data_IF_438232909159
#
_entry.id   IF_438232909159
#
_cell.length_a   1.000
_cell.length_b   1.000
_cell.length_c   1.000
_cell.angle_alpha   90.00
_cell.angle_beta   90.00
_cell.angle_gamma   90.00
#
_symmetry.space_group_name_H-M   'P 1'
#
loop_
_entity.id
_entity.type
_entity.pdbx_description
1 polymer ?
#
# COMPACT_ATOMS: atom_id res chain seq x y z
N UNK A 1 -28.68 24.79 -17.91
CA UNK A 1 -27.02 24.67 -16.75
C UNK A 1 -27.69 23.87 -15.66
N UNK A 2 -27.07 22.52 -16.11
CA UNK A 2 -27.24 21.34 -15.11
C UNK A 2 -26.92 21.76 -13.87
N UNK A 3 -27.04 21.80 -12.67
CA UNK A 3 -26.59 21.28 -11.56
C UNK A 3 -25.94 19.91 -11.71
N UNK A 4 -24.82 20.20 -11.52
CA UNK A 4 -23.81 19.33 -11.23
C UNK A 4 -24.38 18.22 -9.60
N UNK A 5 -25.03 17.63 -10.02
CA UNK A 5 -24.94 16.64 -8.95
C UNK A 5 -23.95 15.73 -8.29
N UNK A 6 -23.58 16.48 -6.76
CA UNK A 6 -22.50 15.51 -6.66
C UNK A 6 -22.86 14.14 -6.31
N UNK A 7 -21.58 13.31 -6.76
CA UNK A 7 -22.00 11.56 -6.69
C UNK A 7 -22.07 10.85 -5.78
N UNK A 8 -23.34 10.34 -5.36
CA UNK A 8 -23.39 9.51 -4.17
C UNK A 8 -23.12 8.08 -3.89
N UNK A 9 -22.93 7.28 -4.90
CA UNK A 9 -22.60 5.74 -5.54
C UNK A 9 -21.49 5.79 -6.17
N UNK A 10 -20.92 4.74 -6.16
CA UNK A 10 -19.84 4.14 -6.93
C UNK A 10 -20.42 3.98 -8.55
N UNK A 11 -21.34 4.24 -8.99
CA UNK A 11 -21.98 4.21 -9.85
C UNK A 11 -21.73 5.73 -10.81
N UNK A 12 -22.05 6.65 -9.87
CA UNK A 12 -22.16 7.95 -10.71
C UNK A 12 -20.74 8.63 -10.35
N UNK A 13 -20.18 8.25 -9.56
CA UNK A 13 -18.37 8.01 -9.03
C UNK A 13 -17.78 7.76 -10.22
N UNK A 14 -18.30 6.71 -10.80
CA UNK A 14 -17.50 5.92 -12.48
C UNK A 14 -17.77 6.54 -13.73
N UNK A 15 -19.09 6.85 -13.76
CA UNK A 15 -19.25 8.07 -15.16
C UNK A 15 -18.66 9.45 -14.82
N UNK A 16 -18.43 9.45 -13.44
CA UNK A 16 -17.50 10.54 -13.71
C UNK A 16 -16.10 10.54 -13.98
N UNK A 17 -15.21 9.53 -13.92
CA UNK A 17 -14.52 9.24 -13.99
C UNK A 17 -13.90 8.43 -15.20
N UNK A 18 -14.86 7.66 -15.69
CA UNK A 18 -14.46 6.90 -16.87
C UNK A 18 -13.86 7.41 -18.54
N UNK A 19 -14.02 8.76 -18.04
CA UNK A 19 -13.16 9.60 -19.24
C UNK A 19 -11.51 10.12 -19.22
N UNK A 20 -11.54 10.11 -17.49
CA UNK A 20 -10.55 10.82 -17.16
C UNK A 20 -9.32 9.68 -16.76
N UNK A 21 -8.70 9.68 -17.86
CA UNK A 21 -7.27 8.10 -17.89
C UNK A 21 -6.15 9.00 -17.05
N UNK A 22 -5.51 8.61 -15.93
CA UNK A 22 -4.36 8.70 -15.58
C UNK A 22 -3.49 9.74 -15.62
N UNK A 23 -3.22 10.88 -15.48
CA UNK A 23 -1.89 11.68 -16.29
C UNK A 23 -0.56 11.65 -15.73
N UNK A 24 0.04 11.17 -17.30
CA UNK A 24 1.76 10.43 -16.49
C UNK A 24 2.29 11.79 -16.19
N UNK A 25 3.49 11.93 -15.37
CA UNK A 25 4.59 13.56 -15.47
C UNK A 25 4.55 13.23 -16.90
N UNK A 26 5.23 14.91 -17.19
CA UNK A 26 5.72 15.46 -18.43
C UNK A 26 6.73 14.67 -18.82
N UNK A 27 7.74 15.26 -17.70
CA UNK A 27 9.19 14.89 -18.21
C UNK A 27 9.74 13.06 -18.14
N UNK A 28 8.57 12.09 -17.44
CA UNK A 28 8.99 11.29 -18.17
C UNK A 28 8.08 10.49 -19.42
N UNK A 29 7.17 11.07 -19.94
CA UNK A 29 7.03 11.35 -21.20
C UNK A 29 7.93 11.84 -22.23
N UNK A 30 8.60 12.56 -21.81
CA UNK A 30 9.74 13.23 -22.48
C UNK A 30 10.82 12.69 -22.57
N UNK A 31 10.99 11.52 -21.57
CA UNK A 31 12.44 10.20 -21.34
C UNK A 31 12.08 9.63 -22.87
N UNK A 32 10.83 8.96 -22.32
CA UNK A 32 9.95 7.98 -23.31
C UNK A 32 9.95 8.35 -25.08
N UNK A 33 9.67 9.76 -25.38
CA UNK A 33 9.83 10.01 -26.83
C UNK A 33 11.18 10.39 -26.84
N UNK A 34 12.28 10.51 -26.45
CA UNK A 34 13.66 10.32 -26.61
C UNK A 34 13.75 9.24 -26.74
N UNK A 35 13.77 8.71 -25.81
CA UNK A 35 14.18 6.98 -26.13
C UNK A 35 13.90 6.38 -27.14
N UNK A 36 12.70 6.93 -27.87
CA UNK A 36 11.65 6.02 -28.69
C UNK A 36 12.31 6.38 -30.10
N UNK A 37 12.80 7.89 -30.04
CA UNK A 37 13.65 8.51 -31.30
C UNK A 37 15.33 7.56 -31.83
N UNK A 38 16.07 6.73 -30.99
CA UNK A 38 16.87 6.35 -30.89
C UNK A 38 16.95 5.22 -31.65
N UNK A 39 18.32 5.42 -32.65
CA UNK A 39 17.67 3.90 -33.57
C UNK A 39 18.35 3.26 -33.61
N UNK A 40 18.75 2.82 -32.35
CA UNK A 40 19.12 1.35 -31.63
C UNK A 40 18.04 0.97 -30.32
N UNK A 41 17.00 2.21 -30.49
CA UNK A 41 15.99 1.46 -29.80
C UNK A 41 15.19 -0.02 -29.33
N UNK A 42 15.52 -0.36 -28.54
CA UNK A 42 15.06 -1.66 -28.45
C UNK A 42 13.59 -1.46 -27.42
N UNK A 43 12.73 -2.72 -27.53
CA UNK A 43 12.00 -3.00 -26.58
C UNK A 43 12.17 -3.37 -25.43
N UNK A 44 13.26 -3.81 -24.84
CA UNK A 44 13.89 -4.06 -23.54
C UNK A 44 14.04 -2.86 -22.83
N UNK A 45 14.76 -1.80 -23.76
CA UNK A 45 14.91 -0.21 -22.93
C UNK A 45 13.81 0.35 -22.26
N UNK A 46 12.62 0.21 -23.57
CA UNK A 46 11.51 0.80 -22.94
C UNK A 46 10.68 0.25 -22.08
N UNK A 47 10.76 -1.24 -21.74
CA UNK A 47 10.31 -1.77 -20.92
C UNK A 47 11.01 -1.64 -19.63
N UNK A 48 11.91 -0.93 -19.56
CA UNK A 48 12.82 -0.68 -18.41
C UNK A 48 12.29 0.83 -17.95
N UNK A 49 11.79 1.60 -19.00
CA UNK A 49 11.08 3.09 -18.65
C UNK A 49 9.69 3.35 -18.23
N UNK A 50 8.88 2.13 -18.67
CA UNK A 50 7.57 1.88 -19.17
C UNK A 50 7.17 1.12 -17.26
N UNK A 51 8.03 0.02 -17.03
CA UNK A 51 8.24 -0.73 -15.53
C UNK A 51 8.73 0.33 -14.22
N UNK A 52 9.56 1.45 -14.46
CA UNK A 52 9.84 2.49 -13.19
C UNK A 52 8.43 3.53 -13.21
N UNK A 53 7.44 3.64 -14.26
CA UNK A 53 6.77 4.32 -13.60
C UNK A 53 4.96 3.52 -13.65
N UNK A 54 4.40 3.53 -12.63
CA UNK A 54 3.03 2.59 -12.65
C UNK A 54 2.03 3.15 -13.47
N UNK A 55 2.23 4.70 -13.61
CA UNK A 55 1.19 5.29 -14.74
C UNK A 55 1.28 4.83 -16.02
N UNK A 56 2.55 4.62 -16.82
CA UNK A 56 3.06 4.05 -17.60
C UNK A 56 2.56 2.86 -18.06
N UNK A 57 3.03 1.65 -16.70
CA UNK A 57 2.43 0.38 -16.76
C UNK A 57 0.48 0.32 -17.33
N UNK A 58 0.33 1.31 -16.50
CA UNK A 58 -1.10 1.20 -16.57
C UNK A 58 -1.76 1.39 -17.84
N UNK A 59 -1.15 2.75 -18.59
CA UNK A 59 -1.50 2.45 -19.79
C UNK A 59 -1.18 1.66 -21.27
N UNK A 60 0.57 0.89 -20.88
CA UNK A 60 0.38 0.13 -21.42
C UNK A 60 -0.64 -1.27 -21.58
N UNK A 61 -0.99 -1.59 -19.85
CA UNK A 61 -1.34 -2.58 -19.76
C UNK A 61 -3.18 -2.48 -20.16
N UNK A 62 -3.79 -0.92 -20.76
CA UNK A 62 -4.80 -0.46 -21.02
C UNK A 62 -5.26 -0.64 -22.58
N UNK A 63 -4.09 -0.24 -22.97
CA UNK A 63 -3.92 -0.38 -24.61
C UNK A 63 -3.62 -2.00 -24.73
N UNK A 64 -3.21 -3.26 -23.75
CA UNK A 64 -2.93 -4.10 -24.18
C UNK A 64 -4.09 -4.78 -24.34
N UNK A 65 -4.55 -4.62 -23.03
CA UNK A 65 -6.11 -5.51 -22.96
C UNK A 65 -7.19 -5.29 -23.92
N UNK A 66 -7.04 -3.97 -24.71
CA UNK A 66 -8.25 -4.14 -26.27
C UNK A 66 -7.63 -5.04 -27.03
N UNK A 67 -5.85 -5.24 -27.25
CA UNK A 67 -5.61 -5.88 -28.09
C UNK A 67 -6.03 -7.30 -27.95
N UNK A 68 -6.23 -7.90 -26.80
CA UNK A 68 -6.35 -9.31 -26.22
C UNK A 68 -7.90 -9.34 -25.68
N UNK A 69 -8.43 -8.63 -25.75
CA UNK A 69 -10.11 -8.87 -25.99
C UNK A 69 -10.85 -8.95 -27.39
N UNK A 70 -10.53 -8.26 -28.15
CA UNK A 70 -10.45 -8.85 -29.66
C UNK A 70 -10.08 -10.48 -30.00
N UNK A 71 -8.89 -10.94 -28.69
CA UNK A 71 -8.49 -12.31 -29.34
C UNK A 71 -9.07 -13.29 -27.96
N UNK A 72 -9.81 -12.88 -27.53
CA UNK A 72 -10.46 -13.62 -26.19
C UNK A 72 -9.42 -14.32 -24.84
N UNK A 73 -8.06 -13.53 -24.78
CA UNK A 73 -7.15 -13.34 -24.31
C UNK A 73 -6.89 -12.47 -23.25
N UNK A 74 -5.74 -12.61 -22.02
CA UNK A 74 -5.65 -11.83 -21.01
C UNK A 74 -4.23 -11.32 -21.23
N UNK A 75 -3.96 -10.10 -20.40
CA UNK A 75 -2.87 -9.35 -20.04
C UNK A 75 -2.51 -9.95 -18.85
N UNK A 76 -1.61 -10.64 -18.63
CA UNK A 76 -1.04 -11.37 -17.31
C UNK A 76 -0.15 -11.12 -16.10
N UNK A 77 0.53 -9.75 -17.36
CA UNK A 77 2.02 -9.12 -16.98
C UNK A 77 2.15 -8.33 -17.41
N UNK A 78 2.96 -7.11 -17.04
CA UNK A 78 3.37 -5.52 -17.39
C UNK A 78 4.38 -6.38 -18.94
N UNK A 79 5.35 -6.88 -18.73
CA UNK A 79 6.17 -7.39 -19.66
C UNK A 79 5.55 -7.97 -20.83
N UNK A 80 4.09 -9.05 -20.65
CA UNK A 80 3.59 -9.41 -21.50
C UNK A 80 2.66 -8.47 -22.57
N UNK A 81 2.40 -7.15 -21.81
CA UNK A 81 1.54 -6.44 -22.10
C UNK A 81 2.51 -5.72 -23.24
N UNK A 82 3.45 -5.23 -22.72
CA UNK A 82 4.65 -4.41 -23.50
C UNK A 82 5.13 -4.90 -24.57
N UNK A 83 4.86 -6.44 -25.09
CA UNK A 83 5.62 -7.77 -25.26
C UNK A 83 4.45 -7.45 -26.71
N UNK A 84 3.28 -7.49 -26.28
CA UNK A 84 2.18 -7.40 -26.88
C UNK A 84 1.65 -5.90 -27.99
N UNK A 85 2.26 -5.26 -27.08
CA UNK A 85 1.94 -3.63 -28.06
C UNK A 85 3.03 -3.74 -29.33
N UNK A 86 4.27 -4.40 -28.67
CA UNK A 86 5.74 -3.43 -29.53
C UNK A 86 6.20 -2.08 -29.62
N UNK A 87 7.30 -2.05 -30.21
CA UNK A 87 7.61 -0.62 -30.46
C UNK A 87 6.45 0.11 -31.30
N UNK A 88 6.26 -0.38 -32.35
CA UNK A 88 5.11 0.92 -33.12
C UNK A 88 3.79 1.08 -32.27
N UNK A 89 3.20 0.38 -31.32
CA UNK A 89 1.78 0.79 -30.84
C UNK A 89 2.30 1.44 -29.39
N UNK A 90 3.24 1.23 -28.46
CA UNK A 90 4.19 2.26 -27.72
C UNK A 90 4.33 3.45 -28.31
N UNK A 91 4.85 3.68 -29.32
CA UNK A 91 5.12 4.92 -29.88
C UNK A 91 4.00 6.00 -30.52
N UNK A 92 2.66 4.87 -30.41
CA UNK A 92 1.49 5.96 -30.84
C UNK A 92 1.05 6.06 -29.34
N UNK A 93 1.11 5.06 -28.40
CA UNK A 93 0.70 5.06 -27.18
C UNK A 93 1.27 6.77 -26.68
N UNK A 94 2.40 6.75 -26.37
CA UNK A 94 3.44 8.02 -26.13
C UNK A 94 2.52 9.33 -26.52
N UNK A 95 2.70 9.56 -27.55
CA UNK A 95 1.51 10.99 -28.37
C UNK A 95 0.71 10.85 -27.77
N UNK A 96 -0.43 9.94 -27.09
CA UNK A 96 -1.53 9.88 -26.58
C UNK A 96 -1.41 10.27 -25.14
N UNK A 97 -0.90 9.98 -24.31
CA UNK A 97 -0.80 10.35 -23.20
C UNK A 97 -1.07 11.47 -22.46
N UNK A 98 -2.30 11.51 -21.74
CA UNK A 98 -2.45 12.46 -20.98
C UNK A 98 -1.52 13.17 -19.80
N UNK A 99 -0.44 14.14 -19.77
CA UNK A 99 0.62 14.84 -19.57
C UNK A 99 -0.50 15.50 -18.08
N UNK A 100 0.54 15.72 -17.25
CA UNK A 100 0.67 16.71 -16.03
C UNK A 100 1.82 17.12 -16.18
N UNK A 101 2.40 18.29 -15.28
CA UNK A 101 3.42 19.19 -14.72
C UNK A 101 2.98 19.40 -13.50
N UNK A 102 3.89 18.73 -12.49
CA UNK A 102 3.37 18.58 -10.83
C UNK A 102 3.39 19.85 -10.22
N UNK A 103 2.58 20.83 -9.38
CA UNK A 103 2.56 21.61 -9.06
C UNK A 103 3.19 21.74 -7.68
N UNK A 104 4.45 22.00 -6.64
CA UNK A 104 5.21 21.51 -5.57
C UNK A 104 3.76 22.26 -4.17
N UNK A 105 3.10 23.37 -4.83
CA UNK A 105 1.79 23.97 -3.99
C UNK A 105 0.76 23.22 -4.12
N UNK A 106 0.86 22.33 -4.86
CA UNK A 106 -0.78 21.21 -5.07
C UNK A 106 -0.41 20.27 -4.07
N UNK A 107 -1.34 20.42 -3.08
CA UNK A 107 -1.62 19.26 -1.93
C UNK A 107 -2.32 17.82 -3.09
N UNK A 108 -3.37 18.22 -3.91
CA UNK A 108 -4.09 17.25 -4.83
C UNK A 108 -3.21 16.67 -5.25
N UNK A 109 -2.02 17.33 -6.03
CA UNK A 109 -1.18 16.74 -7.11
C UNK A 109 -0.35 16.13 -6.38
N UNK A 110 0.03 16.35 -5.38
CA UNK A 110 1.09 15.66 -4.17
C UNK A 110 0.29 13.96 -3.83
N UNK A 111 -0.82 14.16 -3.21
CA UNK A 111 -1.31 13.26 -2.92
C UNK A 111 -1.64 12.45 -4.15
N UNK A 112 -2.16 12.69 -4.79
CA UNK A 112 -2.39 11.69 -6.38
C UNK A 112 -1.08 10.98 -6.77
N UNK A 113 0.31 11.23 -6.38
CA UNK A 113 1.64 10.50 -6.77
C UNK A 113 1.10 9.72 -5.19
N UNK A 114 1.19 10.77 -4.09
CA UNK A 114 1.66 9.76 -2.84
C UNK A 114 0.62 8.08 -3.00
N UNK A 115 -0.37 8.73 -3.53
CA UNK A 115 -1.49 7.61 -3.71
C UNK A 115 -0.84 6.38 -4.52
N UNK A 116 -0.62 6.64 -5.62
CA UNK A 116 0.28 5.81 -6.71
C UNK A 116 1.25 4.88 -6.04
N UNK A 117 2.18 6.11 -5.27
CA UNK A 117 3.53 5.19 -4.74
C UNK A 117 2.87 4.30 -3.49
N UNK A 118 1.55 4.67 -3.37
CA UNK A 118 1.23 3.05 -2.08
C UNK A 118 0.84 2.25 -2.55
N UNK A 119 0.20 1.95 -3.95
CA UNK A 119 -0.37 0.89 -4.73
C UNK A 119 0.60 0.02 -5.40
N UNK A 120 1.93 0.97 -5.80
CA UNK A 120 3.28 0.53 -6.05
C UNK A 120 4.00 -0.50 -4.69
N UNK A 121 3.85 0.18 -3.89
CA UNK A 121 4.35 -0.47 -2.67
C UNK A 121 3.92 -1.59 -2.28
N UNK A 122 2.55 -1.56 -2.18
CA UNK A 122 1.99 -3.01 -2.52
C UNK A 122 2.19 -4.16 -3.13
N UNK A 123 2.01 -3.49 -4.46
CA UNK A 123 2.40 -4.34 -5.61
C UNK A 123 3.94 -4.86 -5.28
N UNK A 124 5.19 -4.09 -4.98
CA UNK A 124 6.23 -4.54 -4.31
C UNK A 124 6.32 -5.82 -3.48
N UNK A 125 5.33 -5.56 -2.21
CA UNK A 125 5.17 -6.25 -1.30
C UNK A 125 4.81 -7.48 -1.57
N UNK A 126 3.35 -7.81 -2.15
CA UNK A 126 3.26 -9.17 -2.93
C UNK A 126 4.25 -10.21 -4.07
N UNK A 127 4.86 -9.17 -4.41
CA UNK A 127 5.58 -9.63 -5.54
C UNK A 127 6.49 -10.17 -5.22
N UNK A 128 7.23 -10.13 -4.01
CA UNK A 128 8.42 -10.78 -3.19
C UNK A 128 7.85 -11.45 -2.59
N UNK A 129 6.50 -11.65 -1.78
CA UNK A 129 6.08 -12.71 -0.77
C UNK A 129 5.72 -13.62 -1.88
N UNK A 130 5.44 -13.61 -2.91
CA UNK A 130 5.12 -14.93 -3.90
C UNK A 130 5.58 -15.26 -4.41
N UNK A 131 7.44 -14.70 -4.35
CA UNK A 131 8.85 -14.94 -5.10
C UNK A 131 9.12 -15.89 -4.21
N UNK A 132 9.05 -15.90 -2.76
CA UNK A 132 9.47 -16.15 -1.36
C UNK A 132 8.64 -17.86 -1.01
N UNK A 133 7.15 -17.56 -1.12
CA UNK A 133 6.55 -18.44 -0.64
C UNK A 133 5.81 -19.56 -1.41
N UNK A 134 6.08 -19.12 -2.78
CA UNK A 134 5.77 -19.96 -3.84
C UNK A 134 6.07 -19.81 -5.17
N UNK A 135 7.81 -19.71 -5.09
CA UNK A 135 8.58 -20.17 -6.44
C UNK A 135 8.25 -19.33 -7.52
N UNK A 136 7.57 -17.94 -7.36
CA UNK A 136 7.29 -16.65 -8.21
C UNK A 136 5.82 -17.17 -8.67
N UNK A 137 5.41 -17.92 -8.38
CA UNK A 137 3.73 -18.30 -9.03
C UNK A 137 3.15 -17.33 -9.17
N UNK A 138 2.49 -17.16 -10.23
CA UNK A 138 1.39 -15.46 -9.97
C UNK A 138 1.81 -14.16 -9.51
N UNK A 139 3.03 -13.85 -9.45
CA UNK A 139 3.34 -13.00 -9.12
C UNK A 139 3.41 -11.75 -9.75
N UNK A 140 3.86 -11.84 -10.91
CA UNK A 140 3.84 -10.48 -11.79
C UNK A 140 1.88 -10.31 -11.88
N UNK A 141 1.24 -11.39 -12.11
CA UNK A 141 0.14 -11.12 -12.35
C UNK A 141 -0.52 -9.73 -10.94
N UNK A 142 -0.56 -10.83 -10.00
CA UNK A 142 -0.67 -10.37 -8.48
C UNK A 142 0.56 -8.94 -8.38
N UNK A 143 1.45 -8.64 -8.84
CA UNK A 143 1.89 -7.61 -8.70
C UNK A 143 1.15 -6.31 -9.40
N UNK A 144 0.95 -6.91 -10.80
CA UNK A 144 -0.21 -6.20 -11.48
C UNK A 144 -1.74 -5.62 -10.78
N UNK A 145 -2.37 -6.86 -10.26
CA UNK A 145 -3.39 -6.45 -9.76
C UNK A 145 -3.81 -5.65 -8.35
N UNK A 146 -2.32 -5.34 -7.24
CA UNK A 146 -2.36 -4.79 -6.46
C UNK A 146 -1.61 -3.44 -6.87
N UNK A 147 -1.16 -3.35 -8.51
CA UNK A 147 -0.77 -2.31 -8.62
C UNK A 147 -1.77 -1.06 -8.89
N UNK A 148 -3.17 -1.34 -9.30
CA UNK A 148 -4.07 -0.91 -10.39
C UNK A 148 -5.22 -1.30 -9.26
N UNK A 149 -5.38 -1.60 -7.95
CA UNK A 149 -6.22 -2.39 -7.23
C UNK A 149 -6.82 -0.72 -6.38
N UNK A 150 -6.04 0.49 -6.49
CA UNK A 150 -6.39 1.74 -6.13
C UNK A 150 -6.86 2.96 -7.17
N UNK A 151 -7.04 2.09 -8.18
CA UNK A 151 -6.92 3.30 -9.42
C UNK A 151 -8.44 4.58 -9.24
N UNK A 152 -9.57 4.14 -8.22
CA UNK A 152 -10.35 5.29 -7.48
C UNK A 152 -10.07 5.95 -6.71
N UNK A 153 -8.58 5.71 -6.32
CA UNK A 153 -8.35 6.53 -5.05
C UNK A 153 -7.81 7.43 -5.40
N UNK A 154 -6.60 7.03 -6.78
CA UNK A 154 -5.52 7.78 -7.61
C UNK A 154 -6.49 8.99 -8.39
N UNK A 155 -7.49 9.07 -8.53
CA UNK A 155 -7.99 9.38 -10.03
C UNK A 155 -8.95 10.90 -8.97
N UNK A 156 -9.45 10.29 -7.92
CA UNK A 156 -10.00 11.36 -6.71
C UNK A 156 -9.92 12.62 -6.45
N UNK A 157 -8.30 12.33 -6.29
CA UNK A 157 -7.25 13.38 -5.79
C UNK A 157 -7.35 14.56 -7.06
N UNK A 158 -7.39 14.03 -8.26
CA UNK A 158 -7.57 14.82 -9.36
C UNK A 158 -8.88 15.65 -9.71
N UNK A 159 -9.96 14.93 -9.55
CA UNK A 159 -11.46 14.98 -10.16
C UNK A 159 -12.09 15.28 -8.79
N UNK A 160 -11.96 14.95 -7.58
CA UNK A 160 -12.51 15.35 -6.37
C UNK A 160 -11.88 15.54 -5.28
N UNK A 161 -10.75 16.32 -5.35
CA UNK A 161 -9.90 17.02 -4.24
C UNK A 161 -10.18 17.47 -2.60
N UNK A 162 -11.66 18.12 -2.51
CA UNK A 162 -12.30 18.46 -1.58
C UNK A 162 -12.80 16.92 -0.80
N UNK A 163 -13.85 16.67 -1.55
CA UNK A 163 -14.15 14.91 -1.13
C UNK A 163 -12.78 14.33 -0.36
N UNK A 164 -11.38 13.90 -1.28
CA UNK A 164 -10.79 13.59 -0.33
C UNK A 164 -9.57 14.31 0.21
N UNK A 165 -9.23 15.28 0.58
CA UNK A 165 -9.32 16.27 1.65
C UNK A 165 -10.15 16.31 2.78
N UNK A 166 -11.41 16.68 2.92
CA UNK A 166 -12.27 15.65 3.51
C UNK A 166 -12.22 14.36 4.37
N UNK A 167 -12.10 13.82 3.28
CA UNK A 167 -12.00 12.79 4.19
C UNK A 167 -10.79 12.22 4.84
N UNK A 168 -9.41 12.15 4.71
CA UNK A 168 -8.33 12.86 5.41
C UNK A 168 -8.59 13.50 6.26
N UNK A 169 -9.03 14.49 6.58
CA UNK A 169 -9.38 15.25 7.87
C UNK A 169 -10.36 14.34 8.42
N UNK A 170 -11.25 14.00 8.47
CA UNK A 170 -12.22 13.03 9.20
C UNK A 170 -11.19 11.80 9.78
N UNK A 171 -10.67 11.25 8.94
CA UNK A 171 -9.47 9.95 9.29
C UNK A 171 -8.45 10.64 10.17
N UNK A 172 -7.45 11.30 9.73
CA UNK A 172 -6.52 12.27 10.94
C UNK A 172 -6.66 12.68 11.89
N UNK A 173 -7.79 13.43 11.83
CA UNK A 173 -8.06 14.64 12.85
C UNK A 173 -9.75 14.23 13.30
N UNK A 174 -10.48 13.36 13.27
CA UNK A 174 -11.84 12.74 14.14
C UNK A 174 -11.68 11.41 14.63
N UNK A 175 -10.58 10.59 14.05
CA UNK A 175 -10.20 9.46 14.34
C UNK A 175 -11.66 8.11 13.79
N UNK A 176 -12.24 8.45 12.62
CA UNK A 176 -13.05 8.08 11.90
C UNK A 176 -12.58 6.89 11.32
N UNK A 177 -12.86 5.33 11.37
CA UNK A 177 -12.62 4.27 10.39
C UNK A 177 -12.76 5.23 8.98
N UNK A 178 -11.32 4.83 7.97
CA UNK A 178 -11.85 4.93 6.56
C UNK A 178 -13.24 4.57 5.82
N UNK A 179 -13.32 3.32 5.81
CA UNK A 179 -14.77 3.11 5.44
C UNK A 179 -15.92 3.95 5.49
N UNK A 180 -16.26 4.43 6.96
CA UNK A 180 -16.84 5.09 7.50
C UNK A 180 -16.93 6.35 6.80
N UNK A 181 -15.29 6.81 7.03
CA UNK A 181 -15.37 8.61 6.52
C UNK A 181 -15.74 8.45 4.74
N UNK A 182 -15.14 7.52 4.09
CA UNK A 182 -15.48 7.10 2.45
C UNK A 182 -16.78 7.40 2.36
N UNK A 183 -17.40 6.67 2.95
CA UNK A 183 -18.96 6.37 2.93
C UNK A 183 -19.75 7.97 3.29
N UNK A 184 -19.35 8.79 4.53
CA UNK A 184 -19.85 9.55 4.66
C UNK A 184 -19.55 11.07 3.62
N UNK A 185 -18.47 10.77 2.70
CA UNK A 185 -18.25 11.82 2.04
C UNK A 185 -18.53 11.59 0.81
N UNK A 186 -18.37 10.25 -0.11
CA UNK A 186 -18.39 9.89 -1.21
C UNK A 186 -19.62 9.13 -1.67
N UNK A 187 -20.18 8.78 -0.15
CA UNK A 187 -21.67 7.86 -0.60
C UNK A 187 -21.58 6.16 -0.47
N UNK A 188 -20.22 6.16 -0.89
CA UNK A 188 -19.50 4.65 -1.05
C UNK A 188 -18.05 4.72 -0.71
N UNK A 189 -17.64 3.34 -0.67
CA UNK A 189 -16.22 3.62 -0.30
C UNK A 189 -15.01 3.48 -1.70
N UNK A 190 -14.52 3.82 -1.55
CA UNK A 190 -13.03 4.05 -2.63
C UNK A 190 -12.94 2.37 -3.29
N UNK A 191 -12.99 1.69 -2.47
CA UNK A 191 -12.94 -0.04 -2.86
C UNK A 191 -14.17 -0.15 -4.18
N UNK A 192 -15.20 0.76 -3.57
CA UNK A 192 -16.38 0.49 -5.11
C UNK A 192 -16.06 1.06 -6.01
N UNK A 193 -15.33 2.15 -5.82
CA UNK A 193 -15.51 3.00 -7.24
C UNK A 193 -14.13 2.77 -8.08
N UNK A 194 -13.15 2.24 -7.67
CA UNK A 194 -12.10 1.46 -8.25
C UNK A 194 -12.82 0.03 -8.71
N UNK A 195 -13.85 -0.75 -7.98
CA UNK A 195 -13.90 -1.42 -8.76
C UNK A 195 -14.87 -1.40 -9.75
N UNK A 196 -15.83 -0.53 -10.25
CA UNK A 196 -16.58 0.19 -11.15
C UNK A 196 -15.52 0.41 -12.24
N UNK A 197 -14.39 1.10 -11.94
CA UNK A 197 -13.55 1.36 -12.86
C UNK A 197 -12.40 0.58 -13.43
N UNK A 198 -12.55 -0.68 -12.49
CA UNK A 198 -11.18 -1.83 -13.39
C UNK A 198 -12.50 -2.85 -13.89
N UNK A 199 -13.71 -2.46 -14.13
CA UNK A 199 -14.84 -3.60 -15.20
C UNK A 199 -14.56 -2.59 -16.39
N UNK A 200 -14.29 -1.64 -16.46
CA UNK A 200 -14.50 -0.56 -17.78
C UNK A 200 -12.94 -0.33 -18.38
N UNK A 201 -12.30 -0.68 -17.90
CA UNK A 201 -10.53 -0.40 -17.89
C UNK A 201 -10.29 -2.04 -17.08
N UNK A 202 -10.03 -2.93 -18.44
CA UNK A 202 -9.97 -4.50 -17.85
C UNK A 202 -8.23 -4.74 -17.83
N UNK A 203 -7.14 -3.70 -16.89
CA UNK A 203 -6.23 -3.71 -16.57
C UNK A 203 -6.04 -4.67 -16.13
N UNK A 204 -6.55 -5.49 -15.41
CA UNK A 204 -6.20 -6.79 -14.34
C UNK A 204 -7.29 -7.29 -14.19
N UNK A 205 -6.92 -8.69 -14.83
CA UNK A 205 -8.29 -9.51 -14.45
C UNK A 205 -8.54 -9.69 -12.56
N UNK A 206 -7.07 -10.43 -11.77
CA UNK A 206 -7.04 -10.45 -11.24
C UNK A 206 -7.10 -9.25 -9.78
N UNK A 207 -6.88 -8.29 -10.44
CA UNK A 207 -7.49 -6.92 -9.54
C UNK A 207 -9.34 -6.78 -9.34
N UNK A 208 -9.83 -6.82 -10.23
CA UNK A 208 -10.97 -7.17 -10.38
C UNK A 208 -11.64 -7.96 -9.50
N UNK A 209 -11.35 -9.56 -9.72
CA UNK A 209 -11.83 -10.40 -9.48
C UNK A 209 -11.18 -10.20 -7.27
N UNK A 210 -10.15 -9.78 -7.25
CA UNK A 210 -9.66 -8.85 -5.77
C UNK A 210 -10.67 -8.06 -5.06
N UNK A 211 -11.32 -7.16 -5.54
CA UNK A 211 -11.96 -6.36 -5.66
C UNK A 211 -13.60 -6.95 -5.32
N UNK A 212 -13.85 -8.13 -5.94
CA UNK A 212 -15.31 -8.74 -6.12
C UNK A 212 -15.67 -9.70 -4.68
N UNK A 213 -14.44 -9.99 -3.72
CA UNK A 213 -14.13 -10.84 -2.80
C UNK A 213 -14.64 -9.81 -1.34
N UNK A 214 -15.60 -10.50 -0.81
CA UNK A 214 -15.89 -9.48 0.35
C UNK A 214 -15.26 -10.52 1.57
N UNK A 215 -14.00 -10.33 1.86
CA UNK A 215 -13.04 -10.53 2.21
C UNK A 215 -12.86 -10.14 3.67
N UNK A 216 -13.40 -10.17 4.65
CA UNK A 216 -13.17 -9.51 6.28
C UNK A 216 -12.27 -10.33 6.96
N UNK A 217 -11.62 -9.32 7.76
CA UNK A 217 -10.57 -10.21 8.89
C UNK A 217 -11.41 -9.64 9.99
N UNK A 218 -12.27 -10.89 10.73
CA UNK A 218 -12.64 -11.04 12.03
C UNK A 218 -11.45 -11.48 12.76
N UNK A 219 -11.80 -11.22 14.55
CA UNK A 219 -10.84 -11.50 15.35
C UNK A 219 -10.41 -13.03 15.33
N UNK A 220 -12.16 -13.93 15.03
CA UNK A 220 -11.60 -15.66 15.34
C UNK A 220 -10.66 -15.86 13.84
N UNK A 221 -10.87 -15.40 12.79
CA UNK A 221 -10.36 -15.62 11.73
C UNK A 221 -8.82 -15.44 11.48
N UNK A 222 -8.40 -14.43 12.52
CA UNK A 222 -7.14 -13.91 12.64
C UNK A 222 -6.15 -15.26 13.67
N UNK A 223 -7.52 -15.75 14.54
CA UNK A 223 -6.62 -16.83 15.65
C UNK A 223 -6.43 -18.11 14.77
N UNK A 224 -7.24 -18.21 14.01
CA UNK A 224 -7.58 -19.33 13.31
C UNK A 224 -6.11 -19.10 12.26
N UNK A 225 -6.40 -18.46 11.44
CA UNK A 225 -4.75 -18.11 10.47
C UNK A 225 -3.53 -18.39 11.24
N UNK A 226 -3.68 -17.99 12.06
CA UNK A 226 -2.19 -18.30 13.32
C UNK A 226 -2.09 -19.46 13.18
N UNK A 227 -3.11 -20.01 14.68
CA UNK A 227 -3.27 -22.08 14.81
C UNK A 227 -2.31 -22.45 13.30
N UNK A 228 -2.70 -22.48 11.96
CA UNK A 228 -2.54 -22.58 10.71
C UNK A 228 -1.58 -22.75 10.71
N UNK A 229 -0.66 -21.42 10.85
CA UNK A 229 0.41 -21.34 10.43
C UNK A 229 1.47 -22.28 11.43
N UNK A 230 0.74 -22.45 12.75
CA UNK A 230 1.70 -22.81 13.66
C UNK A 230 1.40 -24.63 13.82
N UNK A 231 0.67 -24.93 13.17
CA UNK A 231 0.30 -26.30 12.79
C UNK A 231 -0.26 -26.85 13.96
N UNK A 232 -1.20 -26.24 14.60
CA UNK A 232 -1.74 -25.96 16.08
C UNK A 232 -3.02 -27.69 15.85
N UNK A 233 -2.85 -28.60 17.19
CA UNK A 233 -3.31 -29.40 16.90
C UNK A 233 -5.33 -29.44 17.08
N UNK A 234 -5.32 -28.04 17.74
CA UNK A 234 -7.04 -27.92 17.79
C UNK A 234 -7.72 -27.40 16.57
N UNK A 235 -6.90 -26.99 15.53
CA UNK A 235 -7.19 -26.92 14.26
C UNK A 235 -7.31 -27.79 13.34
N UNK A 236 -9.02 -28.16 13.33
CA UNK A 236 -8.94 -29.72 12.34
C UNK A 236 -10.17 -29.49 11.70
N UNK A 237 -10.70 -30.58 10.57
CA UNK A 237 -11.66 -31.04 10.07
C UNK A 237 -11.76 -29.82 8.73
N UNK A 238 -12.77 -29.62 8.66
CA UNK A 238 -13.86 -28.65 7.96
C UNK A 238 -13.16 -26.83 8.17
N UNK A 239 -12.77 -26.55 8.96
CA UNK A 239 -12.02 -25.16 9.38
C UNK A 239 -10.93 -25.15 8.76
N UNK A 240 -9.67 -26.18 8.65
CA UNK A 240 -8.79 -26.12 8.70
C UNK A 240 -8.52 -26.07 6.93
N UNK A 241 -9.69 -27.48 6.07
CA UNK A 241 -9.92 -27.17 4.45
C UNK A 241 -10.17 -25.60 4.41
N UNK A 242 -11.20 -24.88 4.45
CA UNK A 242 -11.43 -23.65 4.46
C UNK A 242 -10.18 -22.83 4.27
N UNK A 243 -9.33 -22.91 5.60
CA UNK A 243 -8.49 -21.75 5.92
C UNK A 243 -7.19 -22.37 4.71
N UNK A 244 -6.98 -23.68 4.21
CA UNK A 244 -6.04 -23.68 3.53
C UNK A 244 -6.13 -23.34 2.12
N UNK A 245 -7.72 -23.46 1.69
CA UNK A 245 -8.36 -23.23 0.66
C UNK A 245 -8.11 -21.65 0.28
N UNK A 246 -8.35 -20.67 1.27
CA UNK A 246 -8.84 -19.36 1.14
C UNK A 246 -7.26 -19.03 0.86
N UNK A 247 -6.14 -19.15 1.55
CA UNK A 247 -4.77 -18.75 1.63
C UNK A 247 -3.83 -19.47 0.47
N UNK A 248 -4.75 -20.38 -0.50
CA UNK A 248 -4.25 -20.71 -1.52
C UNK A 248 -4.81 -19.75 -2.95
N UNK A 249 -5.81 -19.18 -2.29
CA UNK A 249 -6.73 -18.49 -3.76
C UNK A 249 -5.37 -17.03 -3.79
N UNK A 250 -5.56 -16.59 -5.56
CA UNK A 250 -4.85 -15.59 -5.62
C UNK A 250 -5.36 -14.15 -5.33
N UNK A 251 -5.83 -14.10 -4.76
CA UNK A 251 -6.52 -12.73 -4.55
C UNK A 251 -6.15 -12.08 -2.63
N UNK A 252 -6.13 -13.84 -2.17
CA UNK A 252 -5.40 -13.53 -0.68
C UNK A 252 -4.19 -12.63 -0.55
N UNK A 253 -3.48 -12.59 -1.09
CA UNK A 253 -1.43 -12.24 -0.90
C UNK A 253 -1.72 -10.59 -1.01
N UNK A 254 -2.85 -10.67 -2.36
CA UNK A 254 -2.74 -9.02 -3.13
C UNK A 254 -3.43 -8.68 -1.80
N UNK A 255 -4.90 -8.71 -1.45
CA UNK A 255 -5.91 -7.64 -0.93
C UNK A 255 -4.70 -7.59 0.81
N UNK A 256 -3.95 -8.52 1.35
CA UNK A 256 -2.89 -8.17 2.55
C UNK A 256 -2.09 -7.53 2.30
N UNK A 257 -1.42 -7.42 1.35
CA UNK A 257 -0.79 -6.23 0.58
C UNK A 257 -1.19 -4.72 0.23
N UNK A 258 -2.55 -4.71 -0.16
CA UNK A 258 -3.14 -3.04 -0.12
C UNK A 258 -3.72 -3.14 1.38
N UNK A 259 -4.10 -3.69 1.92
CA UNK A 259 -4.41 -3.81 3.15
C UNK A 259 -3.10 -3.35 4.69
N UNK A 260 -2.07 -4.35 4.12
CA UNK A 260 -0.76 -3.34 4.85
C UNK A 260 -0.06 -1.99 4.19
N UNK A 261 0.07 -2.00 3.14
CA UNK A 261 0.03 -0.74 2.29
C UNK A 261 -0.77 0.64 2.38
N UNK A 262 -2.45 0.44 2.73
CA UNK A 262 -3.33 1.44 3.55
C UNK A 262 -2.99 1.62 5.26
N UNK A 263 -3.02 0.53 5.52
CA UNK A 263 -2.84 0.73 7.63
C UNK A 263 -1.67 1.46 7.21
N UNK A 264 -0.45 1.60 6.93
CA UNK A 264 1.10 1.96 7.25
C UNK A 264 1.23 3.51 6.33
N UNK A 265 0.24 3.72 5.67
CA UNK A 265 0.54 5.18 4.88
C UNK A 265 -0.68 6.09 6.11
N UNK A 266 -1.02 5.45 7.77
CA UNK A 266 -1.24 6.43 8.54
C UNK A 266 -0.35 5.97 9.77
N UNK A 267 0.04 5.46 10.06
CA UNK A 267 1.09 4.88 11.33
C UNK A 267 1.70 3.66 11.11
N UNK A 268 2.83 2.87 10.88
CA UNK A 268 3.36 1.93 11.17
C UNK A 268 3.29 1.01 12.34
N UNK A 269 2.91 1.79 13.69
CA UNK A 269 2.98 1.22 14.92
C UNK A 269 1.64 0.60 15.28
N UNK A 270 0.78 1.31 14.33
CA UNK A 270 -0.45 1.50 14.69
C UNK A 270 -0.84 -0.48 15.12
N UNK A 271 -1.94 -0.20 15.80
CA UNK A 271 -2.87 -1.82 15.92
C UNK A 271 -3.11 -2.88 14.64
N UNK A 272 -3.56 -2.07 13.81
CA UNK A 272 -4.25 -2.23 12.37
C UNK A 272 -2.76 -3.11 11.48
N UNK A 273 -1.63 -1.85 11.41
CA UNK A 273 -0.57 -2.38 10.94
C UNK A 273 0.48 -3.41 11.49
N UNK A 274 0.25 -3.40 12.80
CA UNK A 274 1.00 -4.68 13.44
C UNK A 274 0.04 -5.87 13.51
N UNK A 275 -1.19 -6.20 13.39
CA UNK A 275 -2.23 -7.34 12.88
C UNK A 275 -2.06 -7.78 11.85
N UNK A 276 -2.30 -6.63 10.77
CA UNK A 276 -1.70 -6.91 9.20
C UNK A 276 -0.44 -7.84 9.19
N UNK A 277 1.05 -7.52 9.75
CA UNK A 277 1.81 -7.84 10.10
C UNK A 277 2.37 -9.65 10.39
N UNK A 278 1.24 -9.39 11.57
CA UNK A 278 1.30 -11.03 11.94
C UNK A 278 0.61 -11.98 11.18
N UNK A 279 -0.67 -11.37 10.10
CA UNK A 279 -0.97 -12.45 9.56
C UNK A 279 -0.23 -12.72 8.21
N UNK A 280 0.64 -11.70 7.36
CA UNK A 280 1.55 -12.03 6.59
C UNK A 280 2.57 -12.70 7.28
N UNK A 281 3.04 -12.81 8.39
CA UNK A 281 3.81 -13.44 8.88
C UNK A 281 3.45 -14.91 9.11
N UNK A 282 2.02 -15.19 9.08
CA UNK A 282 1.64 -16.44 9.33
C UNK A 282 1.09 -17.01 7.87
N UNK A 283 0.93 -16.10 7.03
CA UNK A 283 1.04 -16.67 5.33
C UNK A 283 2.54 -17.11 5.28
N UNK A 284 3.48 -16.32 5.28
CA UNK A 284 4.67 -16.28 4.47
C UNK A 284 5.14 -17.96 5.53
N UNK A 285 4.47 -18.14 6.87
CA UNK A 285 5.01 -19.05 7.70
C UNK A 285 6.40 -19.25 8.00
N UNK A 286 6.52 -17.48 8.07
CA UNK A 286 8.28 -17.05 8.85
C UNK A 286 8.19 -16.91 9.75
N UNK A 287 9.24 -16.50 10.49
CA UNK A 287 9.89 -15.49 12.24
C UNK A 287 9.27 -14.07 12.27
N UNK A 288 8.64 -14.05 12.96
CA UNK A 288 8.40 -12.35 13.19
C UNK A 288 9.36 -10.97 12.58
N UNK A 289 10.37 -11.31 12.81
CA UNK A 289 11.31 -10.43 12.58
C UNK A 289 11.80 -10.71 11.31
N UNK A 290 12.50 -11.87 10.51
CA UNK A 290 12.23 -11.98 9.07
C UNK A 290 11.27 -11.53 8.17
N UNK A 291 9.81 -11.52 8.69
CA UNK A 291 8.53 -10.87 8.18
C UNK A 291 8.99 -9.27 8.11
N UNK A 292 9.24 -9.29 8.97
CA UNK A 292 9.45 -7.44 9.45
C UNK A 292 10.73 -7.04 8.41
N UNK A 293 11.67 -7.59 8.23
CA UNK A 293 12.87 -7.24 7.63
C UNK A 293 12.77 -7.10 6.00
N UNK A 294 11.66 -8.10 5.89
CA UNK A 294 11.69 -8.19 4.03
C UNK A 294 10.34 -7.45 4.25
N UNK A 295 9.65 -6.63 4.79
CA UNK A 295 8.60 -5.94 4.71
C UNK A 295 9.15 -4.02 4.65
N UNK A 296 10.03 -4.22 5.54
CA UNK A 296 11.17 -3.02 5.29
C UNK A 296 12.06 -2.77 4.27
N UNK A 297 12.49 -4.54 3.59
CA UNK A 297 13.51 -4.41 2.56
C UNK A 297 12.31 -3.83 1.26
N UNK A 298 11.37 -4.27 1.57
CA UNK A 298 10.33 -4.03 0.29
C UNK A 298 9.94 -2.54 0.18
N UNK A 299 9.82 -1.78 1.34
CA UNK A 299 9.72 -0.85 1.59
C UNK A 299 10.70 0.35 0.77
N UNK A 300 12.19 0.08 1.29
CA UNK A 300 13.10 0.39 0.40
C UNK A 300 13.25 0.44 -1.47
N UNK A 301 13.20 -1.08 -1.48
CA UNK A 301 13.08 -0.87 -3.10
C UNK A 301 11.42 -0.07 -3.31
N UNK A 302 10.88 -0.30 -3.04
CA UNK A 302 9.51 0.78 -3.59
C UNK A 302 9.74 2.27 -3.54
N UNK A 303 10.70 3.16 -2.64
CA UNK A 303 10.57 3.94 -2.40
C UNK A 303 11.94 4.33 -2.83
N UNK A 304 12.71 3.76 -3.69
CA UNK A 304 13.50 4.48 -4.51
C UNK A 304 13.48 4.11 -6.35
N UNK A 305 12.42 2.94 -6.43
CA UNK A 305 11.95 2.43 -7.54
C UNK A 305 10.65 3.69 -8.03
N UNK A 306 9.90 4.27 -7.17
CA UNK A 306 9.28 5.57 -7.53
C UNK A 306 9.02 6.47 -6.98
N UNK A 307 10.10 7.52 -7.26
CA UNK A 307 9.97 8.82 -6.49
C UNK A 307 9.34 9.79 -7.65
N UNK A 308 8.49 10.80 -6.69
CA UNK A 308 8.22 11.40 -7.13
C UNK A 308 8.64 12.98 -6.46
N UNK A 309 9.37 14.18 -7.04
CA UNK A 309 10.04 15.07 -6.71
C UNK A 309 8.91 15.90 -5.94
N UNK A 310 9.23 16.32 -4.38
CA UNK A 310 8.28 16.86 -3.27
C UNK A 310 7.31 16.30 -2.94
N UNK A 311 6.82 14.89 -3.53
CA UNK A 311 6.02 13.79 -2.54
C UNK A 311 6.90 12.78 -1.92
N UNK A 312 6.44 12.56 -0.15
CA UNK A 312 7.29 12.00 0.09
C UNK A 312 6.28 10.58 0.02
N UNK A 313 6.78 9.38 0.05
CA UNK A 313 6.05 7.90 -0.54
C UNK A 313 5.49 7.76 0.81
N UNK A 314 4.82 6.98 0.77
CA UNK A 314 4.28 5.69 2.37
C UNK A 314 5.06 5.05 2.44
N UNK A 315 6.04 4.07 1.57
CA UNK A 315 7.10 3.65 1.51
C UNK A 315 8.15 3.98 2.25
N UNK A 316 8.42 5.30 1.89
CA UNK A 316 10.06 6.05 2.23
C UNK A 316 9.41 6.12 4.12
N UNK A 317 7.90 6.44 4.57
CA UNK A 317 7.59 6.99 5.43
C UNK A 317 8.32 5.68 6.73
N UNK A 318 7.67 4.91 6.22
CA UNK A 318 7.55 3.26 6.94
C UNK A 318 9.11 3.11 7.79
N UNK A 319 10.52 3.20 6.87
CA UNK A 319 11.95 3.51 7.18
C UNK A 319 12.25 4.48 8.56
N UNK A 320 11.21 5.53 8.23
CA UNK A 320 11.83 6.27 9.11
C UNK A 320 11.47 6.05 10.64
N UNK A 321 11.86 7.24 11.60
CA UNK A 321 11.26 6.83 12.60
C UNK A 321 10.74 7.50 13.37
N UNK A 322 9.43 6.89 13.97
CA UNK A 322 7.70 7.33 14.09
C UNK A 322 8.09 8.82 14.28
N UNK A 323 7.21 9.84 13.78
CA UNK A 323 7.42 11.03 13.63
C UNK A 323 5.80 11.70 13.52
N UNK A 324 5.41 13.17 14.66
CA UNK A 324 4.31 13.51 14.57
C UNK A 324 4.09 14.48 12.92
N UNK A 325 5.17 14.13 11.85
CA UNK A 325 4.81 15.44 10.70
C UNK A 325 3.94 14.49 9.93
N UNK A 326 3.06 14.76 9.21
CA UNK A 326 1.95 14.17 7.97
C UNK A 326 1.85 14.79 6.82
N UNK A 327 2.28 14.31 6.56
CA UNK A 327 1.89 14.55 4.44
C UNK A 327 0.87 15.88 4.83
N UNK A 328 0.68 16.87 3.83
CA UNK A 328 -0.15 18.20 3.98
C UNK A 328 -1.16 17.16 3.03
N UNK A 329 -2.73 17.16 3.96
CA UNK A 329 -3.63 16.70 3.43
C UNK A 329 -4.61 17.63 2.90
N UNK A 330 -4.56 18.79 3.77
CA UNK A 330 -5.36 19.87 3.48
C UNK A 330 -4.81 20.80 1.83
N UNK A 331 -5.99 20.75 1.50
CA UNK A 331 -6.29 21.87 -0.22
C UNK A 331 -5.72 23.52 0.45
N UNK A 332 -4.39 23.66 -0.83
CA UNK A 332 -4.07 24.79 -0.58
C UNK A 332 -4.52 25.56 -1.24
N UNK A 333 -4.38 27.33 -1.33
CA UNK A 333 -4.66 28.30 -2.39
C UNK A 333 -4.40 27.90 -3.52
N UNK A 334 -2.94 27.45 -4.11
CA UNK A 334 -2.68 26.40 -5.08
C UNK A 334 -3.92 25.81 -5.48
N UNK A 335 -4.56 24.50 -5.10
CA UNK A 335 -5.39 23.98 -5.35
C UNK A 335 -7.14 24.65 -5.86
N UNK A 336 -6.90 25.90 -4.52
CA UNK A 336 -8.44 25.69 -5.13
C UNK A 336 -8.17 26.79 -6.53
N UNK A 337 -6.96 27.64 -7.23
CA UNK A 337 -6.77 28.15 -8.46
C UNK A 337 -6.97 26.86 -9.65
N UNK A 338 -6.34 25.71 -9.53
CA UNK A 338 -6.18 24.75 -10.38
C UNK A 338 -7.50 24.44 -10.36
N UNK A 339 -8.20 23.62 -9.80
CA UNK A 339 -9.43 23.12 -9.49
C UNK A 339 -10.87 24.02 -9.76
N UNK A 340 -10.89 24.85 -9.25
CA UNK A 340 -11.74 26.17 -9.20
C UNK A 340 -13.06 25.62 -8.13
N UNK A 341 -14.02 25.95 -7.97
CA UNK A 341 -15.33 26.19 -7.59
C UNK A 341 -16.21 24.32 -8.58
N UNK A 342 -15.31 24.30 -9.25
CA UNK A 342 -15.80 23.10 -10.24
C UNK A 342 -15.69 21.68 -9.73
N UNK A 343 -15.05 21.44 -8.61
CA UNK A 343 -14.58 20.55 -8.08
C UNK A 343 -16.39 20.11 -7.29
N UNK A 344 -16.51 18.69 -7.70
CA UNK A 344 -17.87 18.68 -7.07
C UNK A 344 -17.75 18.66 -5.63
N UNK A 345 -18.85 19.32 -4.57
CA UNK A 345 -18.73 19.70 -3.47
C UNK A 345 -19.22 18.64 -2.44
N UNK A 346 -18.78 18.00 -1.77
CA UNK A 346 -19.47 17.00 -0.18
C UNK A 346 -20.20 17.79 -0.08
N UNK A 347 -21.75 17.35 -0.38
CA UNK A 347 -22.76 17.46 0.22
C UNK A 347 -22.70 16.38 1.53
N UNK A 348 -22.74 17.32 2.78
CA UNK A 348 -23.32 16.57 3.89
C UNK A 348 -25.02 16.49 3.98
N UNK A 349 -24.55 14.67 4.28
CA UNK A 349 -25.21 14.18 4.90
C UNK A 349 -24.75 13.73 6.32
N UNK A 350 -24.42 14.35 7.45
CA UNK A 350 -24.14 14.35 8.90
C UNK A 350 -25.55 13.85 10.15
N UNK A 351 -25.50 12.47 9.62
CA UNK A 351 -26.65 12.18 10.90
C UNK A 351 -25.74 11.88 11.78
N UNK A 352 -26.05 13.12 12.89
CA UNK A 352 -25.40 12.80 14.41
C UNK A 352 -25.70 11.67 15.29
N UNK A 353 -24.55 10.68 15.06
CA UNK A 353 -24.19 9.56 15.87
C UNK A 353 -24.15 10.57 17.45
N UNK A 354 -24.78 10.50 18.09
CA UNK A 354 -24.69 10.58 19.43
C UNK A 354 -23.25 9.69 20.41
N UNK A 355 -21.93 9.88 20.22
CA UNK A 355 -21.46 9.04 21.23
C UNK A 355 -21.35 9.48 22.75
N UNK A 356 -22.00 8.02 23.34
CA UNK A 356 -21.89 8.08 24.49
C UNK A 356 -20.66 7.51 25.69
N UNK A 357 -20.02 8.52 26.35
CA UNK A 357 -18.89 7.86 26.84
C UNK A 357 -18.98 6.98 27.63
N UNK A 358 -18.06 6.12 27.13
CA UNK A 358 -17.82 4.60 27.81
C UNK A 358 -17.34 5.07 29.50
N UNK A 359 -18.28 4.43 30.46
CA UNK A 359 -17.51 4.39 31.70
C UNK A 359 -18.53 3.46 32.23
N UNK A 360 -18.36 2.25 33.39
CA UNK A 360 -19.05 1.79 34.24
C UNK A 360 -19.28 0.27 33.92
N UNK A 361 -18.87 -0.50 33.74
CA UNK A 361 -18.99 -1.99 34.19
C UNK A 361 -17.44 -2.80 34.20
N UNK A 362 -16.84 -2.46 35.46
CA UNK A 362 -16.48 -3.45 36.16
C UNK A 362 -17.43 -4.21 36.94
N UNK A 363 -17.38 -5.63 37.70
CA UNK A 363 -17.42 -6.59 38.24
C UNK A 363 -19.06 -7.48 38.32
N UNK A 364 -18.76 -8.29 39.04
CA UNK A 364 -20.19 -9.70 38.85
C UNK A 364 -20.65 -10.25 37.98
N UNK A 365 -20.04 -11.78 37.41
CA UNK A 365 -20.29 -12.61 38.69
C UNK A 365 -20.15 -14.15 38.35
N UNK A 366 -18.62 -15.13 38.97
CA UNK A 366 -19.00 -16.34 39.63
C UNK A 366 -19.67 -17.07 39.10
N UNK A 367 -18.85 -18.41 38.54
CA UNK A 367 -19.08 -19.82 39.25
C UNK A 367 -17.82 -20.19 39.26
N UNK A 368 -17.32 -20.81 40.19
CA UNK A 368 -16.58 -21.95 40.96
C UNK A 368 -17.33 -23.22 40.66
N UNK A 369 -16.60 -24.31 40.01
CA UNK A 369 -16.50 -25.57 40.69
C UNK A 369 -15.29 -26.33 40.77
N UNK A 370 -14.57 -26.98 41.52
CA UNK A 370 -13.52 -27.90 42.14
C UNK A 370 -13.01 -28.83 40.81
N UNK A 371 -11.73 -28.82 40.64
CA UNK A 371 -11.02 -29.09 42.03
C UNK A 371 -9.52 -30.86 41.75
N UNK A 372 -8.71 -30.17 42.24
CA UNK A 372 -8.05 -31.23 43.35
C UNK A 372 -6.57 -30.80 43.58
N UNK A 373 -6.19 -31.52 44.80
CA UNK A 373 -4.84 -30.97 45.43
C UNK A 373 -3.98 -31.78 44.81
N UNK A 374 -2.17 -31.97 45.32
CA UNK A 374 -1.31 -32.00 45.17
C UNK A 374 -0.24 -31.11 45.61
N UNK A 375 0.67 -30.65 46.91
CA UNK A 375 1.56 -31.39 47.37
C UNK A 375 2.52 -31.78 46.89
N UNK A 376 4.11 -31.23 46.97
CA UNK A 376 4.59 -31.31 47.93
C UNK A 376 5.76 -30.40 48.09
N UNK A 377 6.32 -29.19 48.54
CA UNK A 377 7.65 -29.05 48.67
C UNK A 377 9.28 -29.27 48.21
N UNK A 378 10.14 -28.04 48.85
CA UNK A 378 11.16 -28.11 49.34
C UNK A 378 12.27 -28.46 48.54
N UNK A 379 13.09 -27.42 48.26
CA UNK A 379 14.78 -27.62 48.62
C UNK A 379 15.80 -26.72 48.49
N UNK A 380 16.06 -25.61 48.79
CA UNK A 380 16.81 -24.60 48.48
C UNK A 380 18.65 -25.11 48.98
N UNK A 381 19.33 -24.40 48.35
CA UNK A 381 20.45 -24.39 48.82
C UNK A 381 22.22 -24.91 47.56
N UNK A 382 22.72 -23.68 47.01
CA UNK A 382 24.21 -22.95 47.19
C UNK A 382 25.62 -24.01 46.98
N UNK A 383 26.44 -23.92 46.48
CA UNK A 383 27.64 -24.68 46.65
C UNK A 383 28.43 -25.14 45.44
N UNK A 384 29.91 -23.88 44.90
CA UNK A 384 30.71 -23.67 44.41
C UNK A 384 31.73 -25.59 44.11
N UNK A 385 32.22 -25.76 43.11
CA UNK A 385 33.79 -25.69 42.92
C UNK A 385 34.18 -26.29 41.67
N UNK A 386 34.97 -25.43 41.07
CA UNK A 386 36.22 -26.09 39.74
C UNK A 386 37.09 -26.49 40.29
N UNK A 387 38.22 -27.14 39.56
CA UNK A 387 38.73 -26.92 38.64
C UNK A 387 39.61 -26.99 38.06
N UNK A 388 39.86 -26.05 36.95
CA UNK A 388 41.10 -25.91 36.43
C UNK A 388 42.08 -27.35 35.49
N UNK A 389 42.25 -26.51 33.99
CA UNK A 389 43.56 -26.94 32.84
C UNK A 389 43.22 -27.46 31.79
N UNK A 390 43.13 -26.19 30.58
CA UNK A 390 44.01 -26.40 29.01
C UNK A 390 44.24 -25.40 28.91
N UNK A 391 45.21 -24.39 28.64
CA UNK A 391 45.38 -23.18 28.20
C UNK A 391 45.63 -23.70 26.35
N UNK A 392 45.01 -23.40 25.21
CA UNK A 392 45.56 -23.26 24.07
C UNK A 392 45.35 -21.84 23.38
N UNK A 393 46.24 -20.91 23.13
CA UNK A 393 46.62 -19.88 22.24
C UNK A 393 45.78 -19.51 21.09
N UNK A 394 44.93 -18.38 21.05
CA UNK A 394 44.40 -18.13 20.23
C UNK A 394 43.92 -16.72 19.81
N UNK A 395 45.16 -15.60 19.96
CA UNK A 395 44.85 -14.05 19.92
C UNK A 395 43.09 -13.71 19.23
N UNK A 396 42.51 -12.96 19.98
CA UNK A 396 41.49 -12.27 19.10
C UNK A 396 41.91 -11.16 18.37
N UNK A 397 41.70 -10.70 17.28
CA UNK A 397 42.12 -9.29 16.44
C UNK A 397 41.31 -8.50 17.03
N UNK A 398 41.62 -7.73 17.63
CA UNK A 398 41.43 -6.29 17.97
C UNK A 398 40.77 -5.13 16.81
N UNK A 399 39.35 -5.98 16.72
CA UNK A 399 38.75 -5.04 15.91
C UNK A 399 37.80 -3.52 16.96
N UNK A 400 38.91 -2.60 17.16
CA UNK A 400 38.36 -1.75 17.83
C UNK A 400 36.59 -1.30 17.10
N UNK A 401 35.78 -1.26 17.39
CA UNK A 401 34.43 -0.48 16.74
C UNK A 401 34.73 0.88 16.66
N UNK A 402 34.96 1.72 15.66
CA UNK A 402 34.65 3.32 15.88
C UNK A 402 33.29 3.40 15.98
N UNK A 403 32.97 3.97 17.03
CA UNK A 403 31.49 4.40 17.31
C UNK A 403 31.07 5.08 15.96
N UNK A 404 30.53 5.11 15.33
CA UNK A 404 29.39 5.89 14.38
C UNK A 404 29.08 7.02 14.90
N UNK A 405 30.35 8.21 14.20
CA UNK A 405 30.51 9.20 14.29
C UNK A 405 29.49 10.13 14.52
N UNK A 406 28.15 9.55 13.94
CA UNK A 406 26.76 10.09 13.96
C UNK A 406 25.72 9.68 14.57
N UNK A 407 25.22 9.85 16.03
CA UNK A 407 23.93 9.24 16.60
C UNK A 407 22.70 9.08 16.28
N UNK A 408 22.61 8.44 15.50
CA UNK A 408 21.26 7.54 14.94
C UNK A 408 20.13 7.59 15.59
N UNK A 409 19.84 7.88 16.55
CA UNK A 409 18.90 7.88 17.34
C UNK A 409 18.47 9.38 17.60
N UNK A 410 19.82 10.87 17.25
CA UNK A 410 18.60 11.83 17.09
C UNK A 410 17.99 12.36 16.47
N UNK A 411 16.80 12.60 16.85
CA UNK A 411 15.46 12.76 16.18
C UNK A 411 15.51 14.11 15.43
N UNK A 412 16.61 15.50 16.39
CA UNK A 412 16.36 16.62 15.10
C UNK A 412 17.58 16.30 14.26
N UNK A 413 18.53 15.21 13.45
CA UNK A 413 18.72 14.96 12.14
C UNK A 413 17.97 14.55 11.06
N UNK A 414 16.98 13.85 11.62
CA UNK A 414 15.67 13.42 11.18
C UNK A 414 14.77 14.60 10.58
N UNK A 415 14.25 15.45 11.49
CA UNK A 415 13.73 16.71 11.47
C UNK A 415 14.56 17.75 10.43
N UNK A 416 15.47 17.61 10.74
CA UNK A 416 16.48 18.57 9.61
C UNK A 416 16.18 17.98 8.37
N UNK A 417 16.16 16.80 7.91
CA UNK A 417 16.18 15.96 6.42
C UNK A 417 14.58 16.06 6.30
N UNK A 418 13.54 15.91 6.74
CA UNK A 418 12.62 16.36 6.70
C UNK A 418 11.83 17.45 6.33
N UNK A 419 12.60 18.32 7.44
CA UNK A 419 12.37 19.94 6.81
C UNK A 419 12.95 20.10 5.74
N UNK A 420 14.41 19.93 5.42
CA UNK A 420 15.42 19.87 3.71
C UNK A 420 14.47 19.17 2.56
N UNK A 421 13.50 17.89 3.13
CA UNK A 421 12.74 17.76 1.91
C UNK A 421 11.46 18.95 1.81
N UNK A 422 10.95 19.36 2.62
CA UNK A 422 9.63 20.08 2.46
C UNK A 422 10.17 21.52 2.08
N UNK A 423 11.31 22.18 2.43
CA UNK A 423 11.79 23.31 2.48
C UNK A 423 12.66 24.01 0.72
N UNK A 424 13.42 22.21 0.07
CA UNK A 424 13.78 22.56 -1.15
C UNK A 424 12.94 21.79 -2.00
N UNK A 425 11.80 21.47 -1.72
CA UNK A 425 10.70 20.97 -2.96
C UNK A 425 10.81 21.86 -4.30
N UNK A 426 11.44 22.96 -4.30
CA UNK A 426 11.04 23.84 -5.06
C UNK A 426 12.21 23.54 -6.15
N UNK A 427 13.40 23.32 -5.34
CA UNK A 427 14.62 23.61 -6.11
C UNK A 427 14.36 21.95 -6.89
N UNK A 428 14.20 20.80 -6.91
CA UNK A 428 13.73 19.62 -7.52
C UNK A 428 12.90 19.63 -8.86
N UNK A 429 12.26 20.84 -8.81
CA UNK A 429 10.94 20.82 -10.08
C UNK A 429 11.25 21.91 -11.05
N UNK A 430 12.60 22.43 -10.74
CA UNK A 430 13.50 23.06 -12.04
C UNK A 430 14.35 22.09 -12.35
N UNK A 431 14.27 21.28 -13.27
CA UNK A 431 14.79 20.29 -14.24
C UNK A 431 13.77 19.62 -15.40
#
# INVERSE_FOLDING_TARGET
>A
MTEQQNPQNAEQWCRLLNDKRPPVRLSIIKRLEKKLSEKDCSVVDISRLIKADPLLCFHAALEASKLHDEKESEVTSIDHAIGSLGLQKISILVKSLPSIRLNPASTAQKMYFRSIANSHHAAIQVRSWLKQARGSMFAEESYQAALFYDIGHWLLWLEAPSHMSKIQVLIRDKGISPDLAETQVLGCTLEAISKQLLNIWPVSQLGRITLEQDFTLNRQMITQLHQRALGDPRLHGDNLRQLNHLTQQKFFPVKLSVWLAHASSYDWGSEASLQITDIINDYLRSELNQTQALLHKNCAVAAQSYHVPGTLAPAAEMIMLPSDLHPAYRLTNADKKLFGEQSPTPALQINKVKSKPANDAADSTVNQESGHETKDSNGTLVGNNEPTLAQEDKNPLDISEQEPEFDFLNQDIYEMYAERFLKRADQYTQG
#
